data_IF_922965891048
#
_entry.id   IF_922965891048
#
_cell.length_a   1.000
_cell.length_b   1.000
_cell.length_c   1.000
_cell.angle_alpha   90.00
_cell.angle_beta   90.00
_cell.angle_gamma   90.00
#
_symmetry.space_group_name_H-M   'P 1'
#
loop_
_entity.id
_entity.type
_entity.pdbx_description
1 polymer ?
#
# COMPACT_ATOMS: atom_id res chain seq x y z
N UNK A 1 10.30 0.43 9.77
CA UNK A 1 9.68 -1.08 9.35
C UNK A 1 10.74 -2.07 10.31
N UNK A 2 10.51 -2.97 10.70
CA UNK A 2 11.60 -3.94 10.95
C UNK A 2 12.19 -4.40 9.84
N UNK A 3 13.65 -4.76 9.62
CA UNK A 3 14.26 -4.90 8.31
C UNK A 3 14.27 -5.99 8.07
N UNK A 4 13.24 -6.91 8.00
CA UNK A 4 12.61 -8.22 7.62
C UNK A 4 11.51 -8.34 7.46
N UNK A 5 10.69 -7.05 7.34
CA UNK A 5 8.91 -7.33 6.94
C UNK A 5 9.25 -7.83 5.63
N UNK A 6 8.25 -8.61 5.91
CA UNK A 6 7.96 -10.10 4.66
C UNK A 6 6.97 -9.27 3.95
N UNK A 7 6.36 -10.07 2.70
CA UNK A 7 5.88 -8.67 1.61
C UNK A 7 4.16 -8.97 1.99
N UNK A 8 3.99 -9.97 2.62
CA UNK A 8 2.46 -10.05 3.58
C UNK A 8 2.57 -8.42 4.58
N UNK A 9 3.74 -8.35 5.47
CA UNK A 9 3.71 -7.56 6.28
C UNK A 9 3.54 -6.71 5.95
N UNK A 10 3.95 -6.18 4.47
CA UNK A 10 4.17 -4.55 3.75
C UNK A 10 2.55 -4.13 3.33
N UNK A 11 2.34 -5.82 2.99
CA UNK A 11 0.72 -5.51 1.99
C UNK A 11 -0.19 -5.04 3.28
N UNK A 12 -0.09 -5.70 4.49
CA UNK A 12 -0.63 -5.71 5.79
C UNK A 12 -1.30 -3.52 5.89
N UNK A 13 0.31 -3.45 6.53
CA UNK A 13 0.93 -1.90 6.65
C UNK A 13 0.46 -0.86 5.26
N UNK A 14 -0.09 -1.46 3.87
CA UNK A 14 -0.12 -0.58 3.26
C UNK A 14 -1.98 -0.51 3.28
N UNK A 15 -2.46 -1.77 3.37
CA UNK A 15 -3.71 -1.59 3.67
C UNK A 15 -4.56 -0.67 4.71
N UNK A 16 -3.63 -0.56 5.84
CA UNK A 16 -4.15 0.11 7.30
C UNK A 16 -3.74 1.19 7.23
N UNK A 17 -2.53 1.35 6.68
CA UNK A 17 -2.37 2.93 6.44
C UNK A 17 -3.02 3.61 5.11
N UNK A 18 -3.41 2.99 4.15
CA UNK A 18 -4.45 3.50 3.14
C UNK A 18 -6.10 3.50 3.67
N UNK A 19 -6.59 2.87 4.57
CA UNK A 19 -7.49 2.94 5.30
C UNK A 19 -7.75 4.22 6.57
N UNK A 20 -6.36 4.48 6.90
CA UNK A 20 -6.28 5.46 8.44
C UNK A 20 -5.91 6.87 7.57
N UNK A 21 -4.96 6.71 6.51
CA UNK A 21 -4.51 7.88 6.20
C UNK A 21 -4.29 8.15 4.88
N UNK A 22 -3.73 7.43 3.82
CA UNK A 22 -3.54 7.28 2.50
C UNK A 22 -2.65 8.45 1.97
N UNK A 23 -1.61 9.03 3.04
CA UNK A 23 -0.81 9.94 2.99
C UNK A 23 0.13 9.17 2.22
N UNK A 24 0.78 7.93 1.74
CA UNK A 24 1.63 7.26 0.70
C UNK A 24 0.49 6.16 -0.06
N UNK A 25 0.78 6.05 -1.34
CA UNK A 25 0.77 5.25 -2.49
C UNK A 25 0.51 3.81 -2.35
N UNK A 26 0.12 2.88 -2.71
CA UNK A 26 0.66 1.57 -2.59
C UNK A 26 1.31 0.87 -3.83
N UNK A 27 2.86 0.64 -3.24
CA UNK A 27 4.02 0.18 -4.60
C UNK A 27 3.43 -1.01 -5.57
N UNK A 28 4.11 -0.67 -6.72
CA UNK A 28 3.43 -1.82 -7.85
C UNK A 28 3.81 -2.89 -7.66
N UNK A 29 4.99 -3.47 -6.79
CA UNK A 29 5.06 -4.56 -6.01
C UNK A 29 3.72 -5.00 -5.01
N UNK A 30 3.03 -4.30 -4.90
CA UNK A 30 2.49 -4.89 -3.57
C UNK A 30 1.01 -5.05 -4.40
N UNK A 31 0.50 -4.04 -5.27
CA UNK A 31 -0.31 -4.04 -6.43
C UNK A 31 -0.44 -5.13 -7.39
N UNK A 32 0.56 -5.81 -7.72
CA UNK A 32 0.60 -6.63 -8.40
C UNK A 32 0.56 -8.00 -7.28
N UNK A 33 1.07 -8.09 -6.25
CA UNK A 33 0.28 -9.22 -5.82
C UNK A 33 -0.91 -9.00 -5.05
N UNK A 34 -1.42 -8.23 -4.59
CA UNK A 34 -3.12 -7.68 -4.74
C UNK A 34 -3.88 -8.31 -5.71
N UNK A 35 -3.13 -8.15 -6.86
CA UNK A 35 -4.28 -8.10 -8.05
C UNK A 35 -3.51 -9.89 -8.15
N UNK A 36 -2.85 -10.21 -7.85
CA UNK A 36 -2.91 -11.78 -8.28
C UNK A 36 -3.32 -12.82 -7.25
N UNK A 37 -3.65 -11.95 -5.29
CA UNK A 37 -4.61 -12.39 -5.04
C UNK A 37 -5.96 -11.96 -5.48
N UNK A 38 -6.84 -11.37 -6.08
CA UNK A 38 -7.78 -11.14 -6.30
C UNK A 38 -8.69 -10.32 -5.18
N UNK A 39 -7.37 -9.03 -4.56
CA UNK A 39 -7.81 -8.46 -3.40
C UNK A 39 -7.76 -7.28 -3.95
N UNK A 40 -9.03 -6.22 -4.13
CA UNK A 40 -9.00 -5.11 -4.74
C UNK A 40 -8.80 -4.08 -3.63
N UNK A 41 -7.77 -2.97 -3.72
CA UNK A 41 -7.27 -2.49 -2.61
C UNK A 41 -7.89 -1.06 -2.61
N UNK A 42 -8.15 -0.60 -1.46
CA UNK A 42 -9.21 0.93 -1.06
C UNK A 42 -8.57 1.66 -2.63
N UNK A 43 -9.48 2.83 -3.07
CA UNK A 43 -9.35 3.29 -4.10
C UNK A 43 -8.65 4.55 -3.00
N UNK A 44 -8.51 5.09 -2.08
CA UNK A 44 -7.55 5.89 -1.57
C UNK A 44 -5.98 5.71 -1.56
N UNK A 45 -5.66 4.56 -1.78
CA UNK A 45 -4.71 3.57 -2.41
C UNK A 45 -4.35 3.48 -3.16
N UNK A 46 -4.70 3.76 -4.31
CA UNK A 46 -4.24 3.34 -5.58
C UNK A 46 -3.93 5.02 -6.27
N UNK A 47 -4.44 6.08 -5.52
CA UNK A 47 -4.39 7.44 -6.23
C UNK A 47 -3.28 8.00 -6.00
N UNK A 48 -2.34 8.58 -6.74
CA UNK A 48 -1.42 9.33 -6.96
C UNK A 48 -1.27 10.11 -6.70
N UNK A 49 -0.92 10.60 -5.21
CA UNK A 49 -1.34 12.05 -4.63
C UNK A 49 0.26 12.86 -4.96
N UNK A 50 0.51 14.09 -5.43
CA UNK A 50 1.25 14.76 -5.42
C UNK A 50 2.35 14.46 -4.19
N UNK A 51 3.77 14.19 -4.02
CA UNK A 51 4.23 14.16 -2.83
C UNK A 51 4.56 15.59 -2.56
N UNK A 52 3.56 15.77 -0.76
CA UNK A 52 4.43 16.95 -0.24
C UNK A 52 5.06 16.27 0.69
N UNK A 53 6.18 15.37 1.08
CA UNK A 53 7.27 15.23 1.86
C UNK A 53 7.99 16.56 1.54
N UNK A 54 7.73 17.62 2.48
CA UNK A 54 8.94 18.85 2.64
C UNK A 54 9.28 18.17 4.28
#
# INVERSE_FOLDING_TARGET
MPPKASLNERIAWHLEHARACGCREIPASILAELERRGITPPMRATLARPSSQA
#
